data_IF_752222518967
#
_entry.id   IF_752222518967
#
_cell.length_a   1.000
_cell.length_b   1.000
_cell.length_c   1.000
_cell.angle_alpha   90.00
_cell.angle_beta   90.00
_cell.angle_gamma   90.00
#
_symmetry.space_group_name_H-M   'P 1'
#
loop_
_entity.id
_entity.type
_entity.pdbx_description
1 polymer ?
#
# COMPACT_ATOMS: atom_id res chain seq x y z
N UNK A 1 -21.40 0.01 19.72
CA UNK A 1 -21.51 0.80 18.29
C UNK A 1 -21.11 0.05 17.25
N UNK A 2 -21.40 0.70 15.92
CA UNK A 2 -20.85 0.98 14.53
C UNK A 2 -18.82 0.74 14.44
N UNK A 3 -18.73 -0.48 14.04
CA UNK A 3 -17.16 -0.59 13.67
C UNK A 3 -16.59 -0.80 11.85
N UNK A 4 -15.84 -0.44 11.48
CA UNK A 4 -15.62 -0.59 10.09
C UNK A 4 -14.17 -1.12 9.91
N UNK A 5 -14.07 -1.82 8.91
CA UNK A 5 -12.74 -2.51 8.57
C UNK A 5 -12.38 -2.85 7.22
N UNK A 6 -11.64 -1.65 6.62
CA UNK A 6 -11.20 -2.11 4.99
C UNK A 6 -10.19 -2.82 5.19
N UNK A 7 -10.43 -4.22 4.45
CA UNK A 7 -9.37 -5.11 4.31
C UNK A 7 -8.71 -5.09 2.98
N UNK A 8 -7.73 -5.05 2.49
CA UNK A 8 -7.19 -5.46 1.03
C UNK A 8 -6.63 -7.15 0.80
N UNK A 9 -7.61 -7.35 -0.35
CA UNK A 9 -7.61 -8.90 -0.70
C UNK A 9 -7.42 -9.07 -2.13
N UNK A 10 -5.85 -9.65 -2.05
CA UNK A 10 -5.05 -9.51 -3.01
C UNK A 10 -6.04 -10.62 -4.06
N UNK A 11 -6.36 -10.49 -5.21
CA UNK A 11 -6.97 -11.71 -5.78
C UNK A 11 -6.90 -12.19 -6.88
N UNK A 12 -5.73 -13.73 -7.13
CA UNK A 12 -4.52 -13.98 -8.07
C UNK A 12 -5.39 -14.11 -9.55
N UNK A 13 -6.56 -14.31 -9.40
CA UNK A 13 -6.91 -14.50 -10.74
C UNK A 13 -7.27 -12.70 -11.39
N UNK A 14 -7.93 -12.14 -10.71
CA UNK A 14 -8.40 -10.46 -11.29
C UNK A 14 -6.88 -9.89 -11.09
N UNK A 15 -5.91 -10.19 -10.59
CA UNK A 15 -4.77 -9.35 -10.54
C UNK A 15 -3.32 -9.94 -11.21
N UNK A 16 -4.01 -11.12 -11.65
CA UNK A 16 -2.67 -11.79 -12.62
C UNK A 16 -1.75 -12.12 -11.95
N UNK A 17 -1.27 -13.28 -10.71
CA UNK A 17 -0.30 -13.47 -10.25
C UNK A 17 -0.50 -15.10 -9.70
N UNK A 18 0.25 -15.76 -8.99
CA UNK A 18 0.04 -17.20 -8.96
C UNK A 18 -0.25 -17.26 -7.47
N UNK A 19 -1.25 -18.28 -6.97
CA UNK A 19 -2.27 -18.01 -5.59
C UNK A 19 -1.40 -18.22 -4.56
N UNK A 20 -0.03 -18.64 -4.89
CA UNK A 20 0.99 -19.52 -3.48
C UNK A 20 1.93 -18.42 -3.43
N UNK A 21 1.49 -16.80 -4.37
CA UNK A 21 2.08 -15.51 -4.19
C UNK A 21 1.24 -14.63 -3.13
N UNK A 22 -0.08 -14.96 -2.93
CA UNK A 22 -0.93 -14.18 -2.38
C UNK A 22 -0.17 -13.46 -0.46
N UNK A 23 0.30 -14.19 -0.12
CA UNK A 23 0.68 -13.04 1.18
C UNK A 23 1.79 -12.28 0.74
N UNK A 24 2.87 -12.95 -0.52
CA UNK A 24 3.94 -11.90 -0.30
C UNK A 24 3.51 -10.46 -1.17
N UNK A 25 2.17 -10.91 -2.08
CA UNK A 25 1.32 -9.16 -2.94
C UNK A 25 1.36 -8.87 -1.48
N UNK A 26 -0.01 -9.21 -0.73
CA UNK A 26 -0.15 -8.68 0.42
C UNK A 26 0.58 -7.79 1.22
N UNK A 27 1.98 -8.25 1.61
CA UNK A 27 3.10 -7.63 2.39
C UNK A 27 3.90 -6.85 1.58
N UNK A 28 3.97 -7.33 0.39
CA UNK A 28 4.66 -5.80 -0.87
C UNK A 28 3.55 -4.40 -0.71
N UNK A 29 2.65 -4.72 -1.00
CA UNK A 29 1.33 -3.44 -0.71
C UNK A 29 1.85 -2.59 0.42
N UNK A 30 2.01 -3.18 1.34
CA UNK A 30 2.41 -2.45 2.71
C UNK A 30 3.95 -1.56 2.80
N UNK A 31 4.45 -2.64 2.41
CA UNK A 31 6.00 -2.28 2.31
C UNK A 31 6.40 -1.08 1.59
N UNK A 32 5.73 -1.19 0.00
CA UNK A 32 6.01 -0.54 -1.24
C UNK A 32 4.98 1.03 -0.81
N UNK A 33 4.42 0.94 0.61
CA UNK A 33 3.30 2.15 1.14
C UNK A 33 2.09 2.26 -0.18
N UNK A 34 1.86 1.43 -1.12
CA UNK A 34 0.87 0.85 -1.47
C UNK A 34 -0.25 1.19 -1.08
N UNK A 35 -0.31 0.02 0.28
CA UNK A 35 -1.80 -0.03 0.88
C UNK A 35 -1.23 0.33 2.65
N UNK A 36 -1.93 1.05 3.19
CA UNK A 36 -1.17 1.88 4.65
C UNK A 36 -2.45 1.17 5.60
N UNK A 37 -1.46 1.05 6.85
CA UNK A 37 -2.29 -0.19 7.40
C UNK A 37 -2.48 1.33 8.71
N UNK A 38 -3.60 1.51 8.72
CA UNK A 38 -3.79 2.60 10.07
C UNK A 38 -5.36 2.44 10.43
N UNK A 39 -5.28 2.67 12.19
CA UNK A 39 -6.41 2.93 12.97
C UNK A 39 -7.05 4.24 13.07
N UNK A 40 -8.21 4.01 13.36
CA UNK A 40 -8.94 5.58 13.58
C UNK A 40 -9.91 5.21 15.12
N UNK A 41 -9.46 5.57 16.16
CA UNK A 41 -10.11 5.32 17.42
C UNK A 41 -10.56 7.07 17.80
N UNK A 42 -11.67 6.84 18.71
CA UNK A 42 -12.18 8.40 19.41
C UNK A 42 -11.61 9.60 18.96
N UNK A 43 -11.45 9.41 17.22
CA UNK A 43 -11.21 10.52 16.58
C UNK A 43 -9.71 10.07 15.98
N UNK A 44 -9.48 9.81 16.52
CA UNK A 44 -7.34 10.16 16.94
C UNK A 44 -7.09 8.81 15.63
N UNK A 45 -6.18 9.53 14.42
CA UNK A 45 -5.81 8.57 13.51
C UNK A 45 -4.27 8.37 13.89
N UNK A 46 -4.14 6.83 13.95
CA UNK A 46 -2.70 6.67 14.47
C UNK A 46 -2.41 4.84 13.06
N UNK A 47 -1.24 5.04 12.69
CA UNK A 47 -0.48 4.18 11.57
C UNK A 47 -0.01 3.09 12.73
N UNK A 48 -0.74 2.10 12.59
CA UNK A 48 -0.17 0.85 12.92
C UNK A 48 0.88 -0.23 12.19
N UNK A 49 1.38 0.38 11.31
CA UNK A 49 2.34 -0.29 10.62
C UNK A 49 2.86 0.92 9.95
N UNK A 50 4.41 1.02 10.09
CA UNK A 50 5.40 1.66 9.17
C UNK A 50 6.50 1.30 8.89
N UNK A 51 6.73 0.90 7.58
CA UNK A 51 7.97 0.42 7.15
C UNK A 51 9.25 1.53 7.35
N UNK A 52 10.39 1.02 7.54
CA UNK A 52 11.93 1.22 8.44
C UNK A 52 12.09 2.36 6.64
N UNK A 53 12.12 1.84 5.51
CA UNK A 53 12.33 1.95 4.55
C UNK A 53 11.48 1.73 3.54
N UNK A 54 10.36 2.58 2.78
CA UNK A 54 9.67 2.16 2.44
C UNK A 54 10.51 1.45 0.76
N UNK A 55 10.16 0.03 0.13
CA UNK A 55 10.49 -0.75 -0.85
C UNK A 55 9.84 0.44 -2.49
N UNK A 56 10.47 0.44 -3.47
CA UNK A 56 9.62 1.04 -4.98
C UNK A 56 8.51 0.52 -5.38
N UNK A 57 7.98 1.43 -5.80
CA UNK A 57 6.68 0.48 -6.13
C UNK A 57 6.40 -0.26 -7.26
N UNK A 58 7.51 -0.30 -8.21
CA UNK A 58 7.68 -1.09 -9.47
C UNK A 58 7.97 -2.75 -8.60
N UNK A 59 8.74 -2.87 -7.44
CA UNK A 59 8.52 -4.51 -6.74
C UNK A 59 7.06 -4.89 -6.53
N UNK A 60 6.10 -3.85 -6.57
CA UNK A 60 5.11 -4.81 -5.79
C UNK A 60 4.26 -4.82 -7.60
N UNK A 61 4.17 -3.49 -8.31
CA UNK A 61 3.27 -3.89 -9.79
C UNK A 61 3.67 -4.65 -10.59
N UNK A 62 5.48 -5.37 -11.14
CA UNK A 62 5.87 -5.96 -11.42
C UNK A 62 5.43 -7.32 -11.22
N UNK A 63 4.66 -8.00 -10.16
CA UNK A 63 4.33 -8.97 -10.26
C UNK A 63 2.77 -9.41 -10.10
N UNK A 64 2.05 -8.72 -11.05
CA UNK A 64 0.86 -8.22 -11.27
C UNK A 64 0.47 -8.09 -12.42
N UNK A 65 -0.12 -8.97 -12.93
CA UNK A 65 -0.09 -9.02 -15.24
C UNK A 65 -1.51 -7.93 -15.18
N UNK A 66 -2.12 -7.37 -14.23
CA UNK A 66 -2.71 -6.27 -14.39
C UNK A 66 -2.47 -4.86 -15.32
N UNK A 67 -0.82 -4.93 -15.05
CA UNK A 67 -0.72 -3.37 -14.70
C UNK A 67 0.39 -3.72 -15.84
N UNK A 68 0.30 -4.84 -16.90
CA UNK A 68 1.44 -4.67 -18.05
C UNK A 68 1.45 -3.87 -19.13
N UNK A 69 0.69 -3.37 -18.73
CA UNK A 69 0.49 -2.30 -20.11
C UNK A 69 0.82 -0.62 -19.43
N UNK A 70 1.36 -0.50 -18.18
CA UNK A 70 1.86 0.91 -17.18
C UNK A 70 3.43 1.00 -18.00
N UNK A 71 3.64 2.29 -18.88
CA UNK A 71 4.62 2.52 -19.02
C UNK A 71 5.80 2.78 -17.56
N UNK A 72 7.14 3.07 -18.22
CA UNK A 72 8.06 3.88 -17.14
C UNK A 72 7.53 5.28 -16.53
N UNK A 73 7.09 6.20 -17.82
CA UNK A 73 6.44 7.18 -17.05
C UNK A 73 5.46 7.42 -16.03
N UNK A 74 4.32 6.17 -16.68
CA UNK A 74 3.38 5.71 -15.80
C UNK A 74 3.80 5.18 -13.77
N UNK A 75 4.65 4.41 -13.92
CA UNK A 75 5.39 3.58 -12.67
C UNK A 75 6.10 5.08 -12.08
N UNK A 76 6.62 6.00 -12.55
CA UNK A 76 7.10 7.20 -11.93
C UNK A 76 6.52 7.93 -11.49
N UNK A 77 4.95 8.23 -12.22
CA UNK A 77 4.03 8.71 -11.58
C UNK A 77 3.47 8.38 -10.71
N UNK A 78 2.86 7.07 -10.64
CA UNK A 78 2.60 6.40 -9.07
C UNK A 78 3.59 6.41 -8.06
N UNK A 79 4.58 6.57 -8.42
CA UNK A 79 5.70 6.50 -7.06
C UNK A 79 5.80 7.91 -6.61
N UNK A 80 5.82 8.78 -7.12
CA UNK A 80 5.52 10.40 -6.76
C UNK A 80 3.97 10.01 -5.95
N UNK A 81 2.97 9.79 -6.72
CA UNK A 81 1.64 9.97 -5.72
C UNK A 81 1.92 9.32 -4.36
N UNK A 82 2.15 8.21 -4.70
CA UNK A 82 2.52 7.35 -3.58
C UNK A 82 3.42 7.96 -1.92
N UNK A 83 4.61 8.65 -3.19
CA UNK A 83 5.43 9.43 -1.91
C UNK A 83 4.42 10.33 -1.58
N UNK A 84 3.74 11.32 -2.10
CA UNK A 84 3.22 12.41 -1.81
C UNK A 84 1.88 11.88 -1.06
N UNK A 85 1.24 11.22 -1.28
CA UNK A 85 0.52 10.70 -0.22
C UNK A 85 1.34 9.98 1.63
N UNK A 86 2.22 9.73 1.75
CA UNK A 86 2.75 9.10 2.18
C UNK A 86 2.59 10.35 3.40
N UNK A 87 3.41 12.02 2.51
CA UNK A 87 4.00 12.72 3.47
C UNK A 87 2.64 13.26 4.19
N UNK A 88 1.40 12.89 4.33
CA UNK A 88 0.47 13.53 4.94
C UNK A 88 0.34 12.88 6.28
N UNK A 89 1.05 11.61 6.70
CA UNK A 89 1.37 10.77 7.71
C UNK A 89 3.15 11.03 8.22
N UNK A 90 3.80 11.94 7.65
CA UNK A 90 4.82 11.79 8.09
C UNK A 90 4.36 13.03 9.66
N UNK A 91 3.81 14.10 9.34
CA UNK A 91 3.14 15.76 10.23
C UNK A 91 2.41 14.95 11.23
N UNK A 92 1.72 14.23 10.75
CA UNK A 92 0.57 13.53 12.30
C UNK A 92 1.43 12.76 13.68
N UNK A 93 2.81 12.25 13.74
CA UNK A 93 3.51 11.74 14.43
C UNK A 93 3.57 13.01 15.97
N UNK A 94 3.33 14.34 15.68
CA UNK A 94 3.63 14.72 17.24
C UNK A 94 2.18 15.14 17.97
N UNK A 95 1.76 13.81 18.93
CA UNK A 95 1.30 14.07 19.59
C UNK A 95 1.36 12.31 20.64
N UNK A 96 2.24 12.66 21.27
CA UNK A 96 3.23 11.42 22.66
C UNK A 96 3.04 12.78 23.39
#
# INVERSE_FOLDING_TARGET
>A
GFKYIHMMCPCPTGWKFPESKTVEISRLAVETGSWILYEIVDGHKELTYRPKTRKPVRQYVEKQGRFSHLSEEDLANLQKEIDREWKKYEFSSHTA
#
